data_IF_733714228179
#
_entry.id   IF_733714228179
#
_cell.length_a   1.000
_cell.length_b   1.000
_cell.length_c   1.000
_cell.angle_alpha   90.00
_cell.angle_beta   90.00
_cell.angle_gamma   90.00
#
_symmetry.space_group_name_H-M   'P 1'
#
loop_
_entity.id
_entity.type
_entity.pdbx_description
1 polymer ?
#
# COMPACT_ATOMS: atom_id res chain seq x y z
N UNK A 1 11.60 26.76 1.78
CA UNK A 1 10.41 26.32 2.36
C UNK A 1 8.97 26.19 1.60
N UNK A 2 8.21 25.12 1.28
CA UNK A 2 6.75 25.24 0.73
C UNK A 2 5.76 25.34 1.91
N UNK A 3 4.78 26.49 2.16
CA UNK A 3 4.15 26.30 3.26
C UNK A 3 3.39 25.65 3.29
N UNK A 4 3.48 24.42 4.01
CA UNK A 4 2.46 22.77 4.24
C UNK A 4 1.62 23.71 5.16
N UNK A 5 0.00 23.74 5.19
CA UNK A 5 -0.95 23.68 6.45
C UNK A 5 -0.59 22.20 6.74
N UNK A 6 -0.26 22.29 7.99
CA UNK A 6 -0.72 21.17 9.13
C UNK A 6 -1.11 21.56 10.55
N UNK A 7 -2.06 20.54 10.16
CA UNK A 7 -2.50 20.26 11.86
C UNK A 7 -2.77 19.23 12.96
N UNK A 8 -2.45 19.12 13.83
CA UNK A 8 -2.32 17.97 14.79
C UNK A 8 -3.86 17.60 15.17
N UNK A 9 -3.92 16.32 15.21
CA UNK A 9 -5.49 16.21 15.19
C UNK A 9 -5.80 14.13 15.87
N UNK A 10 -6.95 14.70 16.91
CA UNK A 10 -6.79 12.63 16.97
C UNK A 10 -8.25 12.18 16.37
N UNK A 11 -8.03 10.60 16.07
CA UNK A 11 -9.37 10.45 15.08
C UNK A 11 -10.49 10.82 15.46
N UNK A 12 -11.02 11.22 16.05
CA UNK A 12 -12.04 11.73 16.96
C UNK A 12 -12.05 13.03 16.02
N UNK A 13 -11.30 13.92 15.89
CA UNK A 13 -11.19 15.01 15.35
C UNK A 13 -10.45 15.16 13.86
N UNK A 14 -10.68 14.50 12.89
CA UNK A 14 -10.78 13.89 11.78
C UNK A 14 -10.64 15.73 10.83
N UNK A 15 -11.92 16.06 10.67
CA UNK A 15 -11.81 17.50 10.46
C UNK A 15 -11.91 18.59 10.86
N UNK A 16 -10.27 18.30 11.16
CA UNK A 16 -10.04 19.78 11.94
C UNK A 16 -9.49 20.87 11.10
N UNK A 17 -9.68 20.64 9.92
CA UNK A 17 -10.10 21.96 8.74
C UNK A 17 -10.96 22.90 8.76
N UNK A 18 -11.97 22.24 8.95
CA UNK A 18 -13.50 22.36 9.19
C UNK A 18 -13.63 22.69 7.34
N UNK A 19 -13.45 21.57 6.34
CA UNK A 19 -13.46 21.57 5.31
C UNK A 19 -13.95 20.61 4.56
N UNK A 20 -14.39 20.42 3.53
CA UNK A 20 -13.99 18.81 2.71
C UNK A 20 -13.20 19.23 1.54
N UNK A 21 -12.28 17.98 0.95
CA UNK A 21 -11.47 17.76 0.24
C UNK A 21 -11.34 17.45 -1.29
N UNK A 22 -11.00 17.90 -2.17
CA UNK A 22 -11.65 16.80 -3.56
C UNK A 22 -10.42 15.70 -3.45
N UNK A 23 -9.35 15.65 -2.71
CA UNK A 23 -8.82 14.52 -2.78
C UNK A 23 -8.08 13.91 -1.26
N UNK A 24 -7.95 12.93 -0.46
CA UNK A 24 -7.48 12.31 0.65
C UNK A 24 -6.71 11.26 0.09
N UNK A 25 -5.11 11.41 0.92
CA UNK A 25 -4.16 10.11 0.25
C UNK A 25 -3.90 9.79 2.06
N UNK A 26 -3.53 8.78 2.33
CA UNK A 26 -3.27 7.51 3.28
C UNK A 26 -2.11 6.99 2.86
N UNK A 27 -0.58 6.87 3.40
CA UNK A 27 0.19 6.50 2.57
C UNK A 27 0.79 5.79 3.75
N UNK A 28 1.03 4.74 4.24
CA UNK A 28 1.48 3.69 5.24
C UNK A 28 1.03 4.42 6.39
N UNK A 29 -0.36 4.53 6.76
CA UNK A 29 -0.87 5.39 7.80
C UNK A 29 -2.02 4.17 8.14
N UNK A 30 -2.87 3.90 7.48
CA UNK A 30 -4.11 2.76 7.68
C UNK A 30 -3.85 1.79 8.20
N UNK A 31 -2.42 1.00 8.28
CA UNK A 31 -1.79 0.00 9.02
C UNK A 31 -1.70 0.16 10.30
N UNK A 32 -1.64 1.38 10.74
CA UNK A 32 -0.96 1.88 12.30
C UNK A 32 -2.25 2.16 13.09
N UNK A 33 -3.24 1.93 12.50
CA UNK A 33 -4.24 2.41 13.34
C UNK A 33 -5.41 1.90 14.22
N UNK A 34 -5.45 1.42 14.75
CA UNK A 34 -6.51 0.70 15.82
C UNK A 34 -7.80 0.24 15.64
N UNK A 35 -8.57 1.04 14.77
CA UNK A 35 -10.14 1.12 13.87
C UNK A 35 -9.46 1.51 12.73
N UNK A 36 -9.56 0.82 11.54
CA UNK A 36 -9.45 1.21 10.18
C UNK A 36 -10.53 1.74 9.68
N UNK A 37 -11.72 0.60 10.18
CA UNK A 37 -13.31 1.02 9.42
C UNK A 37 -13.88 2.22 10.00
N UNK A 38 -13.36 2.69 10.95
CA UNK A 38 -14.07 4.18 11.90
C UNK A 38 -13.06 5.21 10.78
N UNK A 39 -11.82 5.23 10.71
CA UNK A 39 -11.52 6.13 9.84
C UNK A 39 -11.91 6.46 8.44
N UNK A 40 -11.96 4.87 7.77
CA UNK A 40 -12.91 5.12 6.74
C UNK A 40 -14.44 5.75 6.36
N UNK A 41 -15.16 5.75 7.65
CA UNK A 41 -16.11 5.69 7.30
C UNK A 41 -16.26 7.57 8.23
N UNK A 42 -15.25 8.19 8.78
CA UNK A 42 -15.24 9.33 9.03
C UNK A 42 -14.70 10.22 8.00
N UNK A 43 -13.40 9.69 7.24
CA UNK A 43 -13.57 10.02 5.57
C UNK A 43 -14.18 10.38 4.86
N UNK A 44 -15.37 9.30 4.83
CA UNK A 44 -16.17 9.59 3.68
C UNK A 44 -17.30 10.00 4.07
N UNK A 45 -17.80 10.73 5.21
CA UNK A 45 -18.83 11.40 5.63
C UNK A 45 -18.43 12.67 5.83
N UNK A 46 -17.18 12.72 6.52
CA UNK A 46 -16.67 14.01 6.58
C UNK A 46 -15.50 14.91 6.28
N UNK A 47 -15.00 14.44 5.91
CA UNK A 47 -13.78 15.01 5.05
C UNK A 47 -13.35 14.95 3.39
N UNK A 48 -14.04 14.10 2.80
CA UNK A 48 -14.23 13.79 1.53
C UNK A 48 -15.41 14.62 0.85
N UNK A 49 -15.11 15.42 -0.13
CA UNK A 49 -16.78 15.95 -1.02
C UNK A 49 -17.32 14.63 -1.43
N UNK A 50 -18.31 15.03 -2.06
CA UNK A 50 -19.05 13.79 -3.33
C UNK A 50 -18.28 13.39 -4.31
N UNK A 51 -17.87 12.48 -4.67
CA UNK A 51 -17.33 12.11 -5.84
C UNK A 51 -15.72 12.41 -5.41
N UNK A 52 -15.01 13.11 -4.51
CA UNK A 52 -14.10 12.94 -3.92
C UNK A 52 -13.68 11.42 -3.84
N UNK A 53 -12.20 11.85 -4.05
CA UNK A 53 -10.72 10.36 -4.80
C UNK A 53 -10.39 10.23 -3.24
N UNK A 54 -10.59 8.87 -2.77
CA UNK A 54 -9.53 8.60 -1.94
C UNK A 54 -8.35 7.25 -2.09
N UNK A 55 -7.09 7.96 -1.80
CA UNK A 55 -5.66 7.25 -2.36
C UNK A 55 -5.01 6.33 -0.89
N UNK A 56 -4.93 5.33 -1.39
CA UNK A 56 -4.73 4.42 0.03
C UNK A 56 -3.34 3.26 -0.74
N UNK A 57 -2.31 3.56 0.09
CA UNK A 57 -1.20 2.81 0.15
C UNK A 57 -0.69 2.32 1.38
N UNK A 58 -0.51 0.78 1.89
CA UNK A 58 -0.38 -0.47 2.43
C UNK A 58 0.24 -1.31 2.17
N UNK A 59 0.94 -1.82 3.46
CA UNK A 59 1.95 -3.06 3.08
C UNK A 59 1.27 -4.45 2.69
N UNK A 60 1.00 -5.20 1.67
CA UNK A 60 0.09 -6.49 1.08
C UNK A 60 0.86 -7.82 1.87
N UNK A 61 0.57 -7.79 2.84
CA UNK A 61 0.81 -9.05 4.26
C UNK A 61 0.47 -10.06 3.82
N UNK A 62 1.19 -11.17 4.18
CA UNK A 62 0.73 -12.87 4.35
C UNK A 62 0.27 -12.75 2.77
N UNK A 63 0.90 -12.14 1.98
CA UNK A 63 0.88 -12.82 0.56
C UNK A 63 1.47 -14.14 -0.05
N UNK A 64 1.52 -14.36 -0.98
CA UNK A 64 1.82 -16.14 -1.18
C UNK A 64 3.65 -16.10 -1.55
N UNK A 65 4.01 -15.14 -2.26
CA UNK A 65 5.66 -14.92 -2.19
C UNK A 65 6.72 -14.32 -0.85
N UNK A 66 5.67 -14.04 0.08
CA UNK A 66 6.34 -13.79 1.40
C UNK A 66 6.55 -15.17 2.00
N UNK A 67 5.17 -16.15 1.80
CA UNK A 67 4.83 -17.61 3.07
C UNK A 67 6.10 -18.44 2.10
N UNK A 68 5.97 -18.58 0.41
CA UNK A 68 7.25 -18.79 0.00
C UNK A 68 8.72 -18.50 0.14
N UNK A 69 9.37 -17.71 0.69
CA UNK A 69 10.29 -16.88 0.51
C UNK A 69 10.57 -17.26 2.15
N UNK A 70 9.48 -17.14 2.74
CA UNK A 70 9.56 -17.88 4.44
C UNK A 70 10.43 -19.56 4.35
N UNK A 71 9.72 -20.08 3.55
CA UNK A 71 9.84 -21.55 3.57
C UNK A 71 10.92 -22.00 3.07
N UNK A 72 11.55 -21.34 1.95
CA UNK A 72 12.65 -21.68 0.89
C UNK A 72 13.78 -21.52 1.97
N UNK A 73 13.82 -19.97 2.93
CA UNK A 73 14.97 -19.64 3.16
C UNK A 73 14.93 -19.72 5.21
N UNK A 74 13.79 -20.74 5.64
CA UNK A 74 13.67 -20.99 6.75
C UNK A 74 13.51 -19.58 8.03
N UNK A 75 12.82 -18.72 7.48
CA UNK A 75 13.10 -17.29 7.79
C UNK A 75 11.84 -17.46 8.76
N UNK A 76 11.98 -16.61 9.81
CA UNK A 76 10.63 -15.79 10.55
C UNK A 76 9.49 -15.05 9.74
N UNK A 77 8.46 -14.95 10.42
CA UNK A 77 7.39 -13.89 9.36
C UNK A 77 7.96 -12.37 9.86
N UNK A 78 8.90 -11.91 8.58
CA UNK A 78 9.82 -10.56 8.87
C UNK A 78 8.82 -9.15 8.76
N UNK A 79 7.38 -9.90 8.39
CA UNK A 79 6.38 -8.89 8.24
C UNK A 79 5.61 -8.64 9.12
N UNK A 80 5.58 -9.43 9.90
CA UNK A 80 4.74 -8.77 11.38
C UNK A 80 5.85 -7.95 11.96
N UNK A 81 5.13 -6.83 12.47
CA UNK A 81 5.76 -5.64 13.01
C UNK A 81 5.06 -5.32 14.04
N UNK A 82 5.03 -5.89 15.34
CA UNK A 82 4.33 -5.30 16.86
C UNK A 82 5.70 -4.22 17.08
N UNK A 83 4.68 -3.31 17.63
CA UNK A 83 3.52 -3.10 18.17
C UNK A 83 3.43 -1.80 16.83
N UNK A 84 3.97 -1.41 15.79
CA UNK A 84 4.16 -0.63 15.07
C UNK A 84 2.54 -1.04 13.23
N UNK A 85 2.32 -1.91 13.23
CA UNK A 85 1.25 -2.51 12.67
C UNK A 85 0.39 -3.16 13.90
N UNK A 86 -0.58 -2.55 13.09
CA UNK A 86 -1.81 -3.46 13.97
C UNK A 86 -2.59 -3.86 13.35
N UNK A 87 -3.30 -3.58 11.70
CA UNK A 87 -4.28 -4.32 10.84
C UNK A 87 -2.81 -4.32 9.81
N UNK A 88 -3.05 -5.81 9.04
CA UNK A 88 -2.47 -6.25 8.41
C UNK A 88 -3.52 -6.29 7.11
N UNK A 89 -3.15 -5.78 5.59
CA UNK A 89 -3.82 -6.21 4.11
C UNK A 89 -3.41 -6.70 3.41
N UNK A 90 -4.82 -7.35 2.80
CA UNK A 90 -4.58 -7.75 1.72
C UNK A 90 -5.08 -6.97 0.74
N UNK A 91 -5.25 -7.57 -1.38
CA UNK A 91 -5.99 -6.95 -1.65
C UNK A 91 -7.61 -7.07 -1.84
N UNK A 92 -7.66 -7.94 -1.16
CA UNK A 92 -9.33 -8.49 -0.91
C UNK A 92 -10.12 -8.08 0.12
N UNK A 93 -8.53 -8.04 1.19
CA UNK A 93 -9.55 -6.95 2.48
C UNK A 93 -9.74 -5.77 2.63
N UNK A 94 -9.17 -5.07 1.62
CA UNK A 94 -8.36 -3.65 1.54
C UNK A 94 -9.72 -3.47 1.10
N UNK A 95 -9.59 -4.54 0.03
CA UNK A 95 -11.20 -3.87 -1.54
C UNK A 95 -12.32 -4.49 -0.68
N UNK A 96 -12.65 -4.92 0.28
CA UNK A 96 -14.21 -5.19 0.72
C UNK A 96 -13.69 -4.03 2.35
N UNK A 97 -13.24 -3.63 2.61
CA UNK A 97 -13.41 -2.47 3.76
C UNK A 97 -13.75 -1.15 3.45
N UNK A 98 -13.19 -0.92 1.63
CA UNK A 98 -13.58 0.15 0.98
C UNK A 98 -14.93 0.24 0.25
N UNK A 99 -15.27 -0.90 -0.38
CA UNK A 99 -16.78 -1.02 -1.33
C UNK A 99 -17.75 -0.85 -0.03
N UNK A 100 -17.73 -2.01 1.46
CA UNK A 100 -18.73 -1.52 2.01
C UNK A 100 -18.66 -0.47 3.14
N UNK A 101 -17.75 0.59 2.80
CA UNK A 101 -17.93 2.14 3.34
C UNK A 101 -18.44 3.26 1.86
N UNK A 102 -19.02 2.46 0.80
CA UNK A 102 -19.22 3.54 0.15
C UNK A 102 -18.50 4.42 -0.51
N UNK A 103 -17.48 3.46 -1.06
CA UNK A 103 -16.20 3.71 -1.95
C UNK A 103 -16.41 3.00 -3.25
N UNK A 104 -16.21 3.31 -4.53
CA UNK A 104 -15.99 2.28 -5.80
C UNK A 104 -14.12 2.42 -5.94
N UNK A 105 -13.83 1.28 -6.07
CA UNK A 105 -12.21 0.78 -6.36
C UNK A 105 -12.28 1.21 -7.78
N UNK A 106 -11.61 1.94 -8.38
CA UNK A 106 -11.21 1.91 -9.89
C UNK A 106 -9.97 1.93 -10.39
N UNK A 107 -8.91 1.78 -9.56
CA UNK A 107 -8.01 0.81 -10.08
C UNK A 107 -7.55 0.66 -8.47
N UNK A 108 -6.16 -0.65 -8.39
CA UNK A 108 -5.92 -0.48 -7.44
C UNK A 108 -4.33 -1.44 -7.99
N UNK A 109 -3.09 -1.38 -7.51
CA UNK A 109 -1.98 -1.46 -8.22
C UNK A 109 -1.05 -2.23 -7.11
N UNK A 110 -0.18 -3.08 -7.37
CA UNK A 110 0.54 -3.07 -6.31
C UNK A 110 2.02 -2.77 -6.31
N UNK A 111 3.37 -2.46 -5.80
CA UNK A 111 4.63 -2.69 -6.09
C UNK A 111 5.23 -3.96 -6.47
N UNK A 112 6.72 -3.79 -6.95
CA UNK A 112 7.70 -4.87 -6.91
C UNK A 112 7.64 -5.16 -6.14
N UNK A 113 7.35 -7.47 -6.13
CA UNK A 113 7.27 -7.91 -4.89
C UNK A 113 8.66 -8.20 -4.67
N UNK A 114 9.61 -7.48 -3.75
CA UNK A 114 10.45 -7.89 -3.14
C UNK A 114 11.12 -9.52 -2.71
N UNK A 115 10.13 -10.09 -2.52
CA UNK A 115 9.91 -11.55 -2.13
C UNK A 115 10.46 -12.25 -3.72
N UNK A 116 10.08 -11.65 -4.63
CA UNK A 116 10.87 -12.58 -5.68
C UNK A 116 12.42 -13.19 -5.83
N UNK A 117 13.25 -11.94 -5.08
CA UNK A 117 14.60 -12.07 -4.95
C UNK A 117 14.84 -13.60 -3.76
N UNK A 118 13.94 -13.41 -2.56
CA UNK A 118 14.42 -14.71 -2.00
C UNK A 118 13.60 -16.02 -2.31
N UNK A 119 12.93 -15.81 -3.50
CA UNK A 119 12.48 -17.30 -4.78
C UNK A 119 13.86 -17.69 -5.46
N UNK A 120 14.62 -16.40 -5.92
CA UNK A 120 15.99 -16.51 -6.80
C UNK A 120 16.90 -16.80 -5.80
N UNK A 121 16.86 -17.14 -5.12
CA UNK A 121 17.49 -17.16 -3.83
C UNK A 121 18.64 -16.54 -3.14
N UNK A 122 18.48 -14.98 -3.38
CA UNK A 122 19.02 -14.13 -2.46
C UNK A 122 18.02 -13.63 -1.40
N UNK A 123 19.14 -14.72 -0.22
CA UNK A 123 18.26 -14.33 1.24
C UNK A 123 19.14 -13.02 1.80
N UNK A 124 18.09 -11.87 1.47
CA UNK A 124 18.15 -10.66 1.72
C UNK A 124 17.70 -10.05 3.06
N UNK A 125 16.96 -10.98 3.73
CA UNK A 125 16.33 -10.77 4.63
C UNK A 125 17.09 -11.34 6.20
N UNK A 126 16.77 -9.54 6.68
CA UNK A 126 18.59 -9.78 7.99
C UNK A 126 19.89 -9.35 7.08
N UNK A 127 20.23 -9.41 5.97
CA UNK A 127 21.20 -8.79 5.09
C UNK A 127 20.93 -7.18 4.53
N UNK A 128 21.26 -6.42 5.02
CA UNK A 128 20.77 -5.31 4.72
C UNK A 128 21.65 -4.45 3.55
N UNK A 129 22.56 -5.44 3.13
CA UNK A 129 23.62 -4.60 2.13
C UNK A 129 23.48 -6.10 1.09
N UNK A 130 22.79 -6.75 0.89
CA UNK A 130 22.06 -7.39 0.18
C UNK A 130 20.84 -7.11 -0.58
N UNK A 131 19.92 -6.62 0.77
CA UNK A 131 18.70 -5.92 0.80
C UNK A 131 18.77 -4.70 -0.20
N UNK A 132 19.97 -3.40 0.02
CA UNK A 132 19.74 -2.52 -0.64
C UNK A 132 20.49 -2.92 -2.25
N UNK A 133 21.27 -4.12 -2.42
CA UNK A 133 21.15 -4.91 -3.76
C UNK A 133 20.02 -5.21 -4.58
N UNK A 134 19.11 -6.02 -4.05
CA UNK A 134 17.80 -6.30 -4.30
C UNK A 134 17.42 -5.11 -4.82
N UNK A 135 17.31 -3.99 -3.83
CA UNK A 135 16.84 -3.02 -4.01
C UNK A 135 17.05 -2.31 -5.23
N UNK A 136 18.05 -1.75 -5.58
CA UNK A 136 19.09 -1.51 -6.83
C UNK A 136 18.65 -2.52 -8.49
N UNK A 137 18.15 -3.25 -7.94
CA UNK A 137 18.35 -4.60 -8.95
C UNK A 137 16.84 -4.15 -9.70
N UNK A 138 15.58 -3.83 -8.49
CA UNK A 138 14.49 -3.42 -8.88
C UNK A 138 14.33 -2.11 -9.49
N UNK A 139 14.70 -0.70 -8.79
CA UNK A 139 15.06 0.18 -9.57
C UNK A 139 15.23 0.04 -11.20
N UNK A 140 16.68 -0.53 -11.35
CA UNK A 140 17.34 -0.74 -12.65
C UNK A 140 16.04 -1.15 -13.38
N UNK A 141 15.00 -2.41 -12.67
CA UNK A 141 14.32 -2.50 -13.84
C UNK A 141 13.14 -1.80 -14.20
N UNK A 142 12.53 -1.04 -13.05
CA UNK A 142 11.91 0.16 -13.29
C UNK A 142 12.19 1.35 -14.23
N UNK A 143 13.60 1.30 -14.37
CA UNK A 143 14.18 2.52 -15.05
C UNK A 143 14.54 2.27 -16.50
N UNK A 144 14.64 0.78 -16.73
CA UNK A 144 15.06 0.58 -17.61
C UNK A 144 13.59 0.24 -18.61
N UNK A 145 12.74 -0.12 -18.10
CA UNK A 145 11.39 -0.02 -18.62
C UNK A 145 10.67 1.00 -19.39
N UNK A 146 11.01 2.19 -18.34
CA UNK A 146 11.09 3.71 -18.30
C UNK A 146 11.54 4.49 -19.73
N UNK A 147 12.74 3.71 -19.78
CA UNK A 147 13.74 4.41 -20.88
C UNK A 147 13.64 4.02 -22.28
N UNK A 148 12.82 2.66 -22.51
CA UNK A 148 12.37 2.18 -23.30
C UNK A 148 10.42 2.32 -23.96
N UNK A 149 10.41 3.59 -23.53
CA UNK A 149 9.36 3.75 -23.19
C UNK A 149 7.81 2.56 -23.30
N UNK A 150 8.06 1.70 -22.13
CA UNK A 150 7.20 0.81 -21.39
C UNK A 150 6.44 1.21 -20.57
N UNK A 151 6.28 2.12 -19.93
CA UNK A 151 5.75 3.09 -18.87
C UNK A 151 4.50 1.45 -18.32
N UNK A 152 3.60 1.97 -19.69
CA UNK A 152 1.92 1.15 -19.71
C UNK A 152 2.23 -0.21 -19.59
N UNK A 153 2.95 -0.87 -19.80
CA UNK A 153 3.58 -2.27 -19.54
C UNK A 153 4.08 -2.80 -17.84
N UNK A 154 4.97 -1.49 -17.74
CA UNK A 154 5.11 -1.54 -16.07
C UNK A 154 3.81 -1.62 -15.04
N UNK A 155 3.01 -0.42 -15.61
CA UNK A 155 1.69 -0.20 -14.95
C UNK A 155 0.80 -1.42 -15.09
N UNK A 156 0.48 -1.84 -16.12
CA UNK A 156 0.02 -3.07 -16.48
C UNK A 156 0.38 -4.30 -15.53
N UNK A 157 1.95 -4.23 -15.31
CA UNK A 157 2.09 -5.50 -14.64
C UNK A 157 1.84 -5.27 -12.81
N UNK A 158 1.66 -4.29 -12.36
CA UNK A 158 1.89 -3.96 -11.31
C UNK A 158 0.25 -4.04 -10.89
N UNK A 159 -0.93 -3.88 -11.99
CA UNK A 159 -2.18 -3.86 -11.51
C UNK A 159 -2.22 -5.67 -11.51
N UNK A 160 -1.83 -6.42 -12.49
CA UNK A 160 -1.97 -7.74 -12.57
C UNK A 160 -1.19 -8.30 -11.05
N UNK A 161 -0.09 -7.81 -10.65
CA UNK A 161 0.68 -8.51 -9.29
C UNK A 161 -0.76 -7.81 -7.82
N UNK A 162 -1.59 -6.55 -8.19
CA UNK A 162 -2.48 -6.43 -7.49
C UNK A 162 -3.60 -7.09 -7.45
N UNK A 163 -4.25 -7.61 -8.59
CA UNK A 163 -5.12 -8.88 -8.75
C UNK A 163 -5.06 -10.01 -8.23
N UNK A 164 -3.60 -10.54 -8.64
CA UNK A 164 -2.74 -11.89 -8.01
C UNK A 164 -3.01 -11.84 -6.60
N UNK A 165 -3.06 -10.62 -5.62
CA UNK A 165 -2.89 -10.73 -4.47
C UNK A 165 -1.26 -10.30 -4.04
N UNK A 166 -0.33 -9.91 -5.12
CA UNK A 166 1.21 -9.99 -5.06
C UNK A 166 1.61 -8.69 -4.98
N UNK A 167 2.75 -8.71 -4.60
CA UNK A 167 3.35 -7.33 -4.63
C UNK A 167 3.59 -6.69 -3.46
N UNK A 168 4.69 -5.76 -2.75
CA UNK A 168 4.95 -5.37 -1.25
C UNK A 168 3.89 -4.73 -0.94
N UNK A 169 3.60 -3.56 -1.87
CA UNK A 169 2.46 -2.49 -1.30
C UNK A 169 1.49 -2.70 -2.70
N UNK A 170 0.31 -2.51 -1.45
CA UNK A 170 -0.96 -2.02 -2.12
C UNK A 170 -1.25 -1.07 -2.32
N UNK A 171 -1.40 -0.14 -3.58
CA UNK A 171 -2.10 1.26 -3.90
C UNK A 171 -3.60 0.74 -4.40
N UNK A 172 -4.08 1.53 -3.70
CA UNK A 172 -5.92 1.41 -3.66
C UNK A 172 -5.96 3.04 -4.26
N UNK A 173 -7.12 3.46 -5.61
CA UNK A 173 -7.65 4.69 -6.04
C UNK A 173 -9.12 4.12 -5.70
N UNK A 174 -9.94 5.04 -4.96
CA UNK A 174 -11.21 5.02 -4.63
C UNK A 174 -11.70 5.79 -4.56
N UNK A 175 -13.09 5.95 -5.53
CA UNK A 175 -13.87 7.30 -5.29
C UNK A 175 -15.55 7.00 -4.14
N UNK A 176 -15.45 8.09 -3.83
CA UNK A 176 -16.76 8.26 -2.99
C UNK A 176 -17.92 8.17 -3.81
N UNK A 177 -18.71 7.21 -3.38
CA UNK A 177 -19.91 7.26 -4.10
C UNK A 177 -21.18 7.56 -3.03
#
# INVERSE_FOLDING_TARGET
SKNINAKVAGLESMNVFNMKFDIVSMINVLEHLPDPEFVIKEIQSHVLRKNGLLIIDVPNEFNDFQVAGKEVHNLNEWWIAPPGHLSYFSSTSLRNLLEKNGFEIFKMEASFPLEMFLLFGEKYVGDPILGKSCHKKRINFELNLKKQAKEDKLYAFYEALAELGLGRQLRCYARKI
#
